data_IF_210906110745
#
_entry.id   IF_210906110745
#
_cell.length_a   1.000
_cell.length_b   1.000
_cell.length_c   1.000
_cell.angle_alpha   90.00
_cell.angle_beta   90.00
_cell.angle_gamma   90.00
#
_symmetry.space_group_name_H-M   'P 1'
#
loop_
_entity.id
_entity.type
_entity.pdbx_description
1 polymer ?
#
# COMPACT_ATOMS: atom_id res chain seq x y z
N UNK A 1 0.09 35.16 -25.90
CA UNK A 1 -0.20 34.29 -24.81
C UNK A 1 -0.78 32.52 -25.08
N UNK A 2 0.02 32.00 -24.84
CA UNK A 2 0.13 30.93 -25.44
C UNK A 2 -0.88 30.28 -25.00
N UNK A 3 -1.76 28.87 -25.68
CA UNK A 3 -2.31 27.90 -25.33
C UNK A 3 -2.07 26.71 -24.23
N UNK A 4 -2.09 26.69 -23.21
CA UNK A 4 -2.08 25.48 -22.72
C UNK A 4 -2.87 24.31 -23.26
N UNK A 5 -2.36 23.06 -23.60
CA UNK A 5 -2.83 21.96 -24.11
C UNK A 5 -3.65 21.52 -23.22
N UNK A 6 -4.95 21.20 -22.96
CA UNK A 6 -5.34 20.53 -21.57
C UNK A 6 -5.58 19.14 -21.57
N UNK A 7 -4.90 18.73 -21.09
CA UNK A 7 -4.47 16.82 -21.35
C UNK A 7 -5.30 16.23 -20.47
N UNK A 8 -6.57 15.70 -21.09
CA UNK A 8 -7.47 15.09 -20.51
C UNK A 8 -6.87 13.92 -19.60
N UNK A 9 -7.13 14.37 -17.84
CA UNK A 9 -6.79 13.69 -17.12
C UNK A 9 -7.27 12.17 -17.13
N UNK A 10 -6.46 10.89 -17.47
CA UNK A 10 -6.10 9.82 -17.53
C UNK A 10 -6.85 9.21 -16.16
N UNK A 11 -8.13 8.53 -16.57
CA UNK A 11 -8.34 7.82 -15.35
C UNK A 11 -7.19 6.82 -14.26
N UNK A 12 -7.81 6.59 -13.04
CA UNK A 12 -7.18 5.73 -12.47
C UNK A 12 -6.32 4.54 -13.37
N UNK A 13 -5.00 4.29 -13.19
CA UNK A 13 -4.16 3.22 -13.72
C UNK A 13 -4.99 1.80 -13.41
N UNK A 14 -5.48 1.04 -13.68
CA UNK A 14 -6.20 -0.20 -14.06
C UNK A 14 -5.63 -0.67 -12.22
N UNK A 15 -4.67 -0.88 -11.73
CA UNK A 15 -3.74 -1.37 -11.18
C UNK A 15 -4.41 -0.50 -9.55
N UNK A 16 -4.97 0.86 -9.70
CA UNK A 16 -5.35 1.38 -8.52
C UNK A 16 -7.30 1.46 -8.37
N UNK A 17 -7.85 0.72 -9.22
CA UNK A 17 -9.25 0.98 -9.60
C UNK A 17 -9.91 -0.26 -8.15
N UNK A 18 -10.74 0.25 -7.69
CA UNK A 18 -11.05 -0.29 -6.60
C UNK A 18 -10.40 -0.41 -5.29
N UNK A 19 -8.59 0.20 -5.31
CA UNK A 19 -8.27 0.09 -4.26
C UNK A 19 -7.91 1.44 -3.44
N UNK A 20 -7.79 1.56 -1.84
CA UNK A 20 -7.28 2.75 -1.35
C UNK A 20 -5.82 2.57 -0.79
N UNK A 21 -5.79 3.65 -1.07
CA UNK A 21 -3.98 4.25 -0.51
C UNK A 21 -4.13 4.53 1.50
N UNK A 22 -3.41 3.38 2.11
CA UNK A 22 -3.38 3.67 3.38
C UNK A 22 -1.84 4.33 3.55
N UNK A 23 -1.67 5.43 3.91
CA UNK A 23 -0.30 5.71 4.37
C UNK A 23 -0.58 6.66 5.99
N UNK A 24 0.83 6.30 6.23
CA UNK A 24 1.14 6.49 7.80
C UNK A 24 2.38 7.25 7.73
N UNK A 25 3.12 7.84 9.06
CA UNK A 25 4.23 8.27 8.83
C UNK A 25 4.77 7.48 10.11
N UNK A 26 6.14 6.87 9.33
CA UNK A 26 6.71 5.76 9.95
C UNK A 26 8.02 6.10 10.65
N UNK A 27 8.64 5.41 11.40
CA UNK A 27 10.57 6.16 11.55
C UNK A 27 11.28 5.22 10.85
N UNK A 28 12.62 6.24 9.84
CA UNK A 28 13.15 5.51 8.87
C UNK A 28 13.56 4.01 9.29
N UNK A 29 13.84 3.42 10.81
CA UNK A 29 14.25 2.40 11.22
C UNK A 29 13.39 1.16 10.69
N UNK A 30 12.29 1.67 11.29
CA UNK A 30 11.01 0.79 11.12
C UNK A 30 10.71 0.37 9.29
N UNK A 31 10.29 1.62 8.74
CA UNK A 31 11.00 1.59 7.07
C UNK A 31 11.90 0.98 6.76
N UNK A 32 12.92 0.82 7.29
CA UNK A 32 13.92 -0.07 6.83
C UNK A 32 13.93 -1.56 7.23
N UNK A 33 13.49 -1.69 8.44
CA UNK A 33 13.12 -2.86 8.81
C UNK A 33 12.62 -4.09 8.15
N UNK A 34 11.20 -2.94 7.81
CA UNK A 34 9.94 -3.40 7.18
C UNK A 34 10.49 -4.05 5.39
N UNK A 35 11.17 -3.33 4.83
CA UNK A 35 11.53 -3.29 3.90
C UNK A 35 12.69 -4.59 3.69
N UNK A 36 13.49 -4.96 4.95
CA UNK A 36 14.18 -6.16 4.61
C UNK A 36 13.37 -7.24 4.74
N UNK A 37 12.82 -7.21 6.17
CA UNK A 37 11.93 -8.25 5.97
C UNK A 37 10.98 -8.47 4.80
N UNK A 38 10.09 -8.01 4.37
CA UNK A 38 9.63 -8.12 2.76
C UNK A 38 10.59 -9.13 1.79
N UNK A 39 11.77 -8.36 1.51
CA UNK A 39 12.68 -8.65 1.08
C UNK A 39 13.43 -10.21 1.42
N UNK A 40 13.40 -10.47 2.93
CA UNK A 40 13.75 -11.62 2.88
C UNK A 40 12.96 -12.74 2.85
N UNK A 41 11.57 -12.21 2.68
CA UNK A 41 10.40 -13.14 3.13
C UNK A 41 10.00 -13.99 1.21
N UNK A 42 10.90 -12.87 0.38
CA UNK A 42 10.46 -12.74 -1.17
C UNK A 42 9.51 -12.25 -1.29
N UNK A 43 8.93 -11.48 -0.72
CA UNK A 43 6.78 -10.64 -0.83
C UNK A 43 7.42 -8.83 -0.98
N UNK A 44 6.66 -8.56 -2.22
CA UNK A 44 6.46 -7.00 -1.67
C UNK A 44 5.74 -6.46 -0.66
N UNK A 45 6.65 -5.42 -0.20
CA UNK A 45 5.92 -4.45 0.99
C UNK A 45 4.91 -4.59 1.17
N UNK A 46 3.71 -4.30 0.23
CA UNK A 46 2.67 -4.80 0.09
C UNK A 46 1.70 -5.98 1.01
N UNK A 47 2.52 -6.73 0.36
CA UNK A 47 2.09 -8.33 0.86
C UNK A 47 2.30 -8.45 2.41
N UNK A 48 3.15 -8.24 2.65
CA UNK A 48 3.60 -7.94 3.63
C UNK A 48 2.95 -7.39 5.01
N UNK A 49 2.64 -6.13 4.89
CA UNK A 49 1.53 -4.64 5.41
C UNK A 49 0.16 -5.54 4.93
N UNK A 50 -0.25 -6.43 4.39
CA UNK A 50 -1.65 -7.05 3.54
C UNK A 50 -1.44 -8.29 4.99
N UNK A 51 -0.59 -8.86 5.51
CA UNK A 51 -0.54 -9.80 6.30
C UNK A 51 -0.19 -9.60 7.90
N UNK A 52 0.47 -8.15 8.10
CA UNK A 52 -0.04 -7.41 9.25
C UNK A 52 -1.04 -7.12 9.85
N UNK A 53 -1.75 -6.58 8.48
CA UNK A 53 -3.05 -6.14 8.78
C UNK A 53 -3.88 -7.06 9.00
N UNK A 54 -4.01 -8.03 8.43
CA UNK A 54 -4.53 -9.11 8.11
C UNK A 54 -5.18 -10.10 9.97
N UNK A 55 -3.43 -10.02 10.52
CA UNK A 55 -3.52 -10.36 12.13
C UNK A 55 -3.57 -9.48 12.90
N UNK A 56 -3.75 -8.30 12.31
CA UNK A 56 -4.25 -7.44 13.75
C UNK A 56 -5.82 -7.56 13.32
N UNK A 57 -6.59 -7.69 12.53
CA UNK A 57 -7.61 -7.58 12.53
C UNK A 57 -8.35 -9.04 13.02
N UNK A 58 -7.55 -10.21 12.69
CA UNK A 58 -8.01 -11.65 13.61
C UNK A 58 -7.74 -11.04 14.85
N UNK A 59 -6.61 -10.61 15.39
CA UNK A 59 -6.67 -10.81 16.85
C UNK A 59 -7.74 -9.50 17.47
N UNK A 60 -8.47 -9.09 16.97
CA UNK A 60 -9.48 -8.20 17.10
C UNK A 60 -11.14 -8.55 17.29
N UNK A 61 -10.69 -10.06 16.20
CA UNK A 61 -12.01 -10.43 16.46
C UNK A 61 -12.78 -10.27 14.40
N UNK A 62 -11.61 -9.26 13.97
CA UNK A 62 -12.66 -8.58 12.68
C UNK A 62 -11.90 -10.17 11.52
N UNK A 63 -12.85 -10.18 10.77
CA UNK A 63 -12.34 -10.71 9.61
C UNK A 63 -11.12 -10.18 8.56
N UNK A 64 -10.33 -11.26 8.22
CA UNK A 64 -9.32 -10.61 7.04
C UNK A 64 -9.35 -10.31 6.32
N UNK A 65 -9.30 -8.87 5.78
CA UNK A 65 -9.33 -8.37 4.19
C UNK A 65 -8.35 -7.98 3.37
N UNK A 66 -7.32 -7.95 4.40
CA UNK A 66 -6.29 -7.77 3.34
C UNK A 66 -5.76 -8.45 2.36
N UNK A 67 -5.90 -8.05 0.36
CA UNK A 67 -5.47 -8.40 -0.13
C UNK A 67 -3.89 -7.93 -0.90
#
# INVERSE_FOLDING_TARGET
MKPAVEVPAAGPAPSRAGRKVISGYFSPEMSLALHMCARRAGISLQALMAEAFNDVLRKHGESPVGE
#
